data_IF_654912156195
#
_entry.id   IF_654912156195
#
_cell.length_a   1.000
_cell.length_b   1.000
_cell.length_c   1.000
_cell.angle_alpha   90.00
_cell.angle_beta   90.00
_cell.angle_gamma   90.00
#
_symmetry.space_group_name_H-M   'P 1'
#
loop_
_entity.id
_entity.type
_entity.pdbx_description
1 polymer ?
#
# COMPACT_ATOMS: atom_id res chain seq x y z
N UNK A 1 8.53 -36.20 -6.06
CA UNK A 1 8.73 -35.12 -6.01
C UNK A 1 7.14 -34.67 -6.10
N UNK A 2 6.17 -35.47 -5.54
CA UNK A 2 4.59 -35.13 -5.64
C UNK A 2 4.44 -33.77 -4.58
N UNK A 3 4.27 -32.75 -5.84
CA UNK A 3 3.83 -31.86 -4.64
C UNK A 3 2.24 -31.19 -4.52
N UNK A 4 2.06 -31.38 -3.07
CA UNK A 4 0.53 -31.71 -2.27
C UNK A 4 -0.30 -29.99 -3.05
N UNK A 5 -1.26 -30.80 -3.15
CA UNK A 5 -1.91 -29.61 -3.65
C UNK A 5 -3.42 -29.14 -2.80
N UNK A 6 -4.06 -27.79 -2.82
CA UNK A 6 -5.40 -27.60 -2.06
C UNK A 6 -6.11 -27.13 -2.90
N UNK A 7 -7.28 -26.74 -2.66
CA UNK A 7 -8.17 -26.03 -3.28
C UNK A 7 -8.09 -24.70 -3.06
N UNK A 8 -8.57 -23.49 -3.85
CA UNK A 8 -8.29 -22.23 -3.10
C UNK A 8 -9.62 -21.54 -4.66
N UNK A 9 -10.50 -21.11 -3.39
CA UNK A 9 -11.43 -20.07 -4.57
C UNK A 9 -11.45 -18.78 -4.76
N UNK A 10 -11.00 -18.63 -5.94
CA UNK A 10 -10.82 -17.39 -6.51
C UNK A 10 -11.78 -16.38 -6.63
N UNK A 11 -11.88 -14.97 -6.81
CA UNK A 11 -12.71 -14.13 -6.40
C UNK A 11 -13.94 -14.28 -7.34
N UNK A 12 -13.56 -14.97 -8.94
CA UNK A 12 -14.86 -15.39 -9.37
C UNK A 12 -15.73 -16.66 -9.58
N UNK A 13 -15.43 -17.14 -8.56
CA UNK A 13 -15.73 -18.14 -7.90
C UNK A 13 -15.38 -19.61 -8.45
N UNK A 14 -14.47 -19.54 -8.93
CA UNK A 14 -13.82 -20.87 -9.60
C UNK A 14 -13.04 -21.51 -8.42
N UNK A 15 -12.95 -22.69 -8.09
CA UNK A 15 -11.98 -23.03 -7.46
C UNK A 15 -10.74 -23.99 -8.19
N UNK A 16 -9.39 -23.46 -7.75
CA UNK A 16 -8.53 -23.92 -8.63
C UNK A 16 -7.24 -24.64 -7.27
N UNK A 17 -6.44 -25.47 -8.42
CA UNK A 17 -5.66 -26.53 -7.84
C UNK A 17 -4.53 -25.59 -7.38
N UNK A 18 -4.09 -25.32 -6.19
CA UNK A 18 -2.83 -24.74 -5.97
C UNK A 18 -1.81 -25.11 -5.35
N UNK A 19 -0.30 -25.31 -4.53
CA UNK A 19 0.37 -26.15 -4.02
C UNK A 19 0.04 -25.40 -2.59
N UNK A 20 -0.28 -26.68 -1.68
CA UNK A 20 -0.50 -26.16 -0.16
C UNK A 20 0.97 -25.68 0.18
N UNK A 21 1.98 -25.65 0.19
CA UNK A 21 3.02 -25.17 0.29
C UNK A 21 3.69 -24.20 -0.71
N UNK A 22 3.69 -23.14 -1.15
CA UNK A 22 4.22 -22.36 -2.53
C UNK A 22 5.58 -22.56 -2.24
N UNK A 23 6.15 -22.89 -3.46
CA UNK A 23 7.84 -22.16 -3.36
C UNK A 23 8.35 -21.20 -3.95
N UNK A 24 8.07 -20.77 -4.91
CA UNK A 24 8.64 -20.62 -6.19
C UNK A 24 7.27 -19.77 -6.86
N UNK A 25 6.67 -18.17 -5.61
CA UNK A 25 5.81 -17.12 -6.28
C UNK A 25 6.20 -16.31 -7.21
N UNK A 26 5.94 -16.36 -7.88
CA UNK A 26 5.91 -14.88 -8.87
C UNK A 26 4.25 -14.10 -8.55
N UNK A 27 4.90 -12.95 -7.70
CA UNK A 27 3.92 -11.92 -7.54
C UNK A 27 3.87 -11.16 -8.34
N UNK A 28 3.02 -10.81 -9.04
CA UNK A 28 3.45 -9.38 -10.45
C UNK A 28 2.08 -8.73 -10.68
N UNK A 29 2.08 -7.83 -9.39
CA UNK A 29 1.51 -7.17 -8.93
C UNK A 29 2.38 -6.64 -7.52
N UNK A 30 3.15 -5.03 -7.46
CA UNK A 30 3.45 -4.36 -6.39
C UNK A 30 2.68 -4.73 -4.61
N UNK A 31 1.57 -4.69 -4.79
CA UNK A 31 0.79 -4.43 -3.24
C UNK A 31 0.95 -5.39 -2.51
N UNK A 32 1.17 -6.94 -2.92
CA UNK A 32 0.71 -8.00 -2.48
C UNK A 32 2.47 -8.42 -2.14
N UNK A 33 3.28 -8.13 -2.41
CA UNK A 33 4.94 -8.70 -2.28
C UNK A 33 5.22 -8.90 -0.64
N UNK A 34 5.04 -7.52 -0.19
CA UNK A 34 5.52 -7.59 1.19
C UNK A 34 4.85 -8.33 2.01
N UNK A 35 3.11 -8.68 1.73
CA UNK A 35 2.31 -10.03 2.35
C UNK A 35 2.65 -10.80 2.28
N UNK A 36 3.63 -11.47 1.22
CA UNK A 36 3.94 -12.96 1.05
C UNK A 36 5.44 -13.06 2.17
N UNK A 37 6.22 -12.17 1.77
CA UNK A 37 7.50 -11.78 2.47
C UNK A 37 7.03 -11.82 4.28
N UNK A 38 6.05 -11.41 4.86
CA UNK A 38 5.87 -11.28 5.95
C UNK A 38 5.35 -12.51 6.69
N UNK A 39 4.65 -13.35 5.42
CA UNK A 39 4.18 -14.45 6.16
C UNK A 39 5.27 -16.11 5.53
N UNK A 40 6.14 -15.38 5.13
CA UNK A 40 7.31 -16.64 5.72
C UNK A 40 7.75 -16.71 3.77
N UNK A 41 7.63 -16.06 2.98
CA UNK A 41 7.84 -17.06 1.56
C UNK A 41 8.37 -15.48 0.74
N UNK A 42 9.77 -16.30 0.30
CA UNK A 42 10.09 -15.16 -0.18
C UNK A 42 9.86 -15.34 -2.08
N UNK A 43 8.90 -14.08 -2.73
CA UNK A 43 9.18 -14.22 -3.99
C UNK A 43 10.09 -14.80 -4.99
N UNK A 44 10.11 -15.70 -5.66
CA UNK A 44 11.53 -15.76 -6.97
C UNK A 44 11.59 -14.41 -8.45
N UNK A 45 10.02 -14.08 -8.30
CA UNK A 45 9.66 -13.20 -9.22
C UNK A 45 8.74 -11.80 -9.17
N UNK A 46 8.97 -10.67 -9.06
CA UNK A 46 8.24 -9.62 -8.44
C UNK A 46 7.76 -8.70 -9.59
N UNK A 47 6.89 -8.21 -9.50
CA UNK A 47 6.35 -6.93 -10.25
C UNK A 47 7.45 -5.45 -10.17
N UNK A 48 8.16 -5.40 -11.28
CA UNK A 48 9.41 -3.81 -11.45
C UNK A 48 9.11 -2.50 -10.50
N UNK A 49 7.54 -2.58 -10.26
CA UNK A 49 7.00 -1.16 -9.53
C UNK A 49 7.63 -1.32 -8.59
N UNK A 50 8.05 -2.39 -7.84
CA UNK A 50 8.41 -2.74 -6.42
C UNK A 50 10.30 -2.52 -6.16
N UNK A 51 10.75 -2.07 -7.03
CA UNK A 51 12.15 -1.71 -7.54
C UNK A 51 12.64 -0.70 -6.65
N UNK A 52 11.56 0.13 -6.67
CA UNK A 52 11.97 1.90 -6.50
C UNK A 52 11.34 1.73 -4.61
N UNK A 53 11.07 0.82 -3.89
CA UNK A 53 10.96 0.81 -3.00
C UNK A 53 11.96 0.49 -1.79
N UNK A 54 12.68 1.03 -1.49
CA UNK A 54 13.39 0.83 -0.64
C UNK A 54 13.74 0.26 0.69
N UNK A 55 12.32 -0.07 1.18
CA UNK A 55 11.49 -0.59 2.15
C UNK A 55 11.83 -2.06 1.93
N UNK A 56 10.70 -2.76 0.68
CA UNK A 56 11.14 -3.96 0.27
C UNK A 56 12.42 -4.45 -0.18
N UNK A 57 13.24 -3.50 -0.58
CA UNK A 57 14.62 -3.95 -1.28
C UNK A 57 15.29 -5.11 -0.44
N UNK A 58 15.42 -4.71 0.76
CA UNK A 58 16.81 -5.44 1.77
C UNK A 58 16.12 -7.28 1.45
N UNK A 59 14.39 -7.49 1.00
CA UNK A 59 14.07 -8.50 0.96
C UNK A 59 14.15 -9.00 -0.22
N UNK A 60 14.65 -8.64 -1.03
CA UNK A 60 14.57 -8.91 -2.53
C UNK A 60 15.63 -9.13 -3.42
N UNK A 61 16.91 -9.62 -2.61
CA UNK A 61 17.98 -10.01 -3.21
C UNK A 61 17.82 -11.54 -3.82
N UNK A 62 18.09 -11.15 -5.56
CA UNK A 62 18.20 -12.54 -5.89
C UNK A 62 17.25 -12.42 -6.89
N UNK A 63 16.02 -11.95 -6.14
CA UNK A 63 14.36 -11.57 -6.85
C UNK A 63 14.40 -11.49 -8.48
N UNK A 64 13.78 -11.87 -8.90
CA UNK A 64 13.86 -11.55 -10.57
C UNK A 64 12.87 -10.21 -10.49
N UNK A 65 13.25 -9.17 -10.86
CA UNK A 65 12.12 -7.89 -11.58
C UNK A 65 11.50 -8.03 -12.86
N UNK A 66 10.38 -8.32 -13.09
CA UNK A 66 9.39 -8.76 -14.39
C UNK A 66 8.47 -7.21 -14.48
N UNK A 67 9.10 -6.81 -15.71
CA UNK A 67 8.31 -5.92 -16.13
C UNK A 67 6.72 -6.19 -16.78
N UNK A 68 5.91 -5.46 -16.97
CA UNK A 68 4.49 -5.64 -17.20
C UNK A 68 4.89 -6.12 -18.98
N UNK A 69 3.68 -6.77 -18.79
CA UNK A 69 3.95 -7.85 -19.99
C UNK A 69 4.31 -8.93 -20.64
N UNK A 70 5.84 -8.89 -19.77
CA UNK A 70 6.77 -10.11 -19.79
C UNK A 70 6.74 -11.64 -19.30
N UNK A 71 5.88 -12.39 -20.17
CA UNK A 71 4.72 -13.16 -19.69
C UNK A 71 6.27 -13.93 -20.28
N UNK A 72 7.12 -14.02 -21.39
CA UNK A 72 8.00 -14.51 -21.23
C UNK A 72 9.44 -15.57 -20.13
N UNK A 73 9.90 -13.92 -19.36
CA UNK A 73 10.42 -14.35 -18.56
C UNK A 73 9.85 -14.74 -17.23
N UNK A 74 8.48 -14.42 -17.00
CA UNK A 74 8.08 -15.45 -16.41
C UNK A 74 7.54 -16.62 -16.27
N UNK A 75 7.75 -17.20 -17.24
CA UNK A 75 7.74 -18.65 -17.50
C UNK A 75 9.16 -19.06 -17.07
N UNK A 76 10.30 -18.23 -18.09
CA UNK A 76 11.73 -18.53 -17.45
C UNK A 76 11.92 -18.66 -15.88
N UNK A 77 11.29 -18.26 -15.11
CA UNK A 77 11.42 -18.46 -13.83
C UNK A 77 10.96 -19.31 -13.03
N UNK A 78 9.89 -20.22 -13.67
CA UNK A 78 9.73 -21.30 -13.27
C UNK A 78 8.83 -21.49 -11.84
N UNK A 79 8.08 -20.21 -12.08
CA UNK A 79 7.03 -20.38 -10.62
C UNK A 79 5.98 -21.66 -10.55
N UNK A 80 5.82 -22.08 -9.17
CA UNK A 80 4.44 -22.72 -9.02
C UNK A 80 3.09 -22.06 -8.45
N UNK A 81 3.28 -21.00 -8.26
CA UNK A 81 1.92 -20.04 -8.06
C UNK A 81 2.63 -18.69 -8.87
N UNK A 82 1.44 -17.95 -9.26
CA UNK A 82 1.56 -16.71 -10.05
C UNK A 82 0.18 -16.00 -9.46
N UNK A 83 0.57 -14.65 -8.68
CA UNK A 83 -0.59 -14.18 -8.08
C UNK A 83 -0.26 -12.54 -9.22
N UNK A 84 -1.56 -12.21 -9.59
CA UNK A 84 -1.41 -10.93 -10.96
C UNK A 84 -3.37 -10.02 -10.30
N UNK A 85 -2.95 -8.76 -10.70
CA UNK A 85 -4.07 -7.78 -10.59
C UNK A 85 -5.10 -8.35 -11.24
N UNK A 86 -6.54 -8.14 -11.19
CA UNK A 86 -7.82 -8.75 -11.71
C UNK A 86 -7.71 -8.21 -12.94
N UNK A 87 -7.02 -7.36 -13.40
CA UNK A 87 -7.19 -6.32 -14.33
C UNK A 87 -5.68 -6.90 -15.12
N UNK A 88 -5.01 -7.18 -14.96
CA UNK A 88 -3.54 -7.83 -15.89
C UNK A 88 -4.82 -8.84 -17.00
N UNK A 89 -3.83 -8.22 -18.44
CA UNK A 89 -4.30 -8.66 -19.42
C UNK A 89 -3.87 -10.29 -19.99
N UNK A 90 -2.85 -10.77 -19.14
CA UNK A 90 -1.81 -11.67 -19.41
C UNK A 90 -2.60 -12.93 -18.91
N UNK A 91 -3.71 -12.78 -18.00
CA UNK A 91 -3.97 -13.70 -17.06
C UNK A 91 -4.53 -15.36 -17.71
N UNK A 92 -4.57 -15.47 -19.06
CA UNK A 92 -4.52 -16.96 -20.06
C UNK A 92 -3.60 -17.68 -19.84
N UNK A 93 -2.18 -16.02 -20.49
CA UNK A 93 -1.31 -16.64 -20.53
C UNK A 93 -0.80 -17.26 -19.77
N UNK A 94 -0.56 -16.96 -18.22
CA UNK A 94 -0.10 -16.96 -17.32
C UNK A 94 -0.73 -18.49 -16.84
N UNK A 95 -2.27 -18.56 -16.29
CA UNK A 95 -2.16 -19.80 -16.56
C UNK A 95 -2.02 -21.08 -17.04
N UNK A 96 -1.08 -21.22 -18.38
CA UNK A 96 -0.52 -21.69 -18.85
C UNK A 96 0.72 -22.63 -18.52
N UNK A 97 1.18 -21.50 -17.65
CA UNK A 97 2.49 -21.49 -16.79
C UNK A 97 2.32 -22.46 -15.14
N UNK A 98 1.19 -21.31 -14.87
CA UNK A 98 1.28 -22.10 -13.03
C UNK A 98 -0.34 -21.87 -12.54
N UNK A 99 -1.09 -22.51 -11.80
CA UNK A 99 -2.12 -21.31 -10.89
C UNK A 99 -1.90 -19.75 -11.08
N UNK A 100 -2.90 -19.41 -11.28
CA UNK A 100 -3.04 -18.04 -11.69
C UNK A 100 -4.07 -17.52 -10.22
N UNK A 101 -3.34 -16.51 -9.62
CA UNK A 101 -4.70 -16.51 -8.87
C UNK A 101 -4.61 -14.87 -8.52
N UNK A 102 -5.86 -13.95 -9.59
CA UNK A 102 -6.20 -12.47 -9.35
C UNK A 102 -6.75 -12.21 -8.35
N UNK A 103 -6.23 -10.97 -8.10
CA UNK A 103 -6.89 -9.83 -6.88
C UNK A 103 -7.39 -8.94 -7.25
N UNK A 104 -8.46 -8.36 -7.18
CA UNK A 104 -9.05 -6.99 -7.74
C UNK A 104 -8.33 -6.28 -6.53
N UNK A 105 -7.46 -5.43 -7.06
CA UNK A 105 -7.08 -4.43 -6.22
C UNK A 105 -8.31 -3.21 -5.93
N UNK A 106 -8.19 -2.43 -4.50
CA UNK A 106 -9.05 -1.64 -3.79
C UNK A 106 -10.32 -2.73 -3.38
N UNK A 107 -10.72 -3.52 -3.67
CA UNK A 107 -11.66 -4.65 -2.86
C UNK A 107 -11.92 -5.55 -1.69
N UNK A 108 -9.71 -4.85 -1.13
CA UNK A 108 -9.50 -5.43 0.46
C UNK A 108 -8.84 -4.44 1.20
N UNK A 109 -9.28 -4.35 2.48
CA UNK A 109 -8.49 -3.40 2.91
C UNK A 109 -7.13 -4.50 3.41
N UNK A 110 -6.01 -3.79 3.81
CA UNK A 110 -4.21 -4.41 4.35
C UNK A 110 -5.01 -5.53 4.91
N UNK A 111 -5.86 -5.49 6.15
CA UNK A 111 -6.00 -7.12 6.70
C UNK A 111 -6.62 -7.79 6.18
N UNK A 112 -7.95 -7.28 5.10
CA UNK A 112 -8.72 -8.54 4.71
C UNK A 112 -7.45 -9.29 3.84
N UNK A 113 -6.90 -8.80 2.99
CA UNK A 113 -5.89 -9.13 1.80
C UNK A 113 -4.58 -9.86 2.46
N UNK A 114 -4.14 -9.48 3.52
CA UNK A 114 -3.10 -10.62 4.23
C UNK A 114 -3.58 -11.95 4.91
N UNK A 115 -5.46 -11.55 5.47
CA UNK A 115 -5.56 -12.85 5.71
C UNK A 115 -6.39 -13.91 3.97
N UNK A 116 -6.56 -13.43 3.29
CA UNK A 116 -6.67 -14.21 1.99
C UNK A 116 -5.45 -14.85 1.46
N UNK A 117 -4.09 -14.18 1.11
CA UNK A 117 -3.02 -14.53 1.06
C UNK A 117 -2.64 -15.40 2.06
N UNK A 118 -3.18 -15.73 3.69
CA UNK A 118 -2.47 -16.31 4.48
C UNK A 118 -3.55 -17.89 3.78
N UNK A 119 -4.92 -17.92 3.70
CA UNK A 119 -5.53 -18.72 2.78
C UNK A 119 -5.15 -19.41 2.28
N UNK A 120 -4.10 -18.86 0.92
CA UNK A 120 -3.67 -18.88 -0.11
C UNK A 120 -2.76 -19.89 0.03
N UNK A 121 -1.63 -19.79 1.06
CA UNK A 121 -0.84 -19.57 1.04
C UNK A 121 -0.22 -21.06 2.94
N UNK A 122 -1.61 -21.23 3.29
CA UNK A 122 -1.98 -22.26 4.54
C UNK A 122 -1.04 -21.09 5.69
N UNK A 123 -1.34 -19.85 5.62
CA UNK A 123 -0.26 -19.22 6.78
C UNK A 123 -1.76 -18.15 7.79
N UNK A 124 -2.75 -19.19 7.84
CA UNK A 124 -3.80 -17.95 8.49
C UNK A 124 -3.72 -17.87 9.49
N UNK A 125 -3.10 -18.77 10.54
CA UNK A 125 -2.57 -18.17 12.03
C UNK A 125 -1.42 -17.35 11.87
N UNK A 126 -0.40 -17.37 10.81
CA UNK A 126 0.56 -16.29 10.81
C UNK A 126 -0.40 -14.63 10.64
N UNK A 127 -0.98 -15.00 9.51
CA UNK A 127 -1.77 -13.99 9.22
C UNK A 127 -2.58 -13.20 10.60
N UNK A 128 -3.48 -13.91 11.45
CA UNK A 128 -4.03 -13.64 11.88
C UNK A 128 -3.29 -13.05 13.24
N UNK A 129 -2.00 -13.52 13.42
CA UNK A 129 -1.58 -13.06 14.73
C UNK A 129 -0.73 -11.51 14.50
N UNK A 130 -0.28 -11.54 13.07
CA UNK A 130 0.19 -10.24 12.63
C UNK A 130 -0.71 -8.99 12.72
N UNK A 131 -2.15 -9.26 12.73
CA UNK A 131 -3.27 -8.39 12.70
C UNK A 131 -3.54 -8.21 13.65
N UNK A 132 -3.20 -9.47 14.68
CA UNK A 132 -3.55 -9.02 16.23
C UNK A 132 -2.50 -8.17 16.80
N UNK A 133 -1.28 -8.34 16.38
CA UNK A 133 -0.23 -7.44 17.28
C UNK A 133 0.03 -6.05 16.79
N UNK A 134 -0.70 -5.71 14.81
CA UNK A 134 -1.02 -4.52 14.54
C UNK A 134 -1.74 -3.70 15.32
N UNK A 135 -3.12 -4.22 15.56
CA UNK A 135 -4.45 -3.58 16.58
C UNK A 135 -4.05 -3.32 17.51
N UNK A 136 -3.34 -3.96 18.42
CA UNK A 136 -2.46 -3.54 19.78
C UNK A 136 -1.75 -2.44 19.61
N UNK A 137 -0.53 -2.66 18.60
CA UNK A 137 -0.21 -1.66 18.54
C UNK A 137 -0.70 0.20 18.36
N UNK A 138 -1.52 -0.57 17.70
CA UNK A 138 -2.01 0.99 16.55
C UNK A 138 -2.77 1.76 17.63
N UNK A 139 -3.72 0.83 18.67
CA UNK A 139 -4.56 1.36 19.65
C UNK A 139 -3.45 2.11 20.46
N UNK A 140 -2.41 1.07 21.06
CA UNK A 140 -1.64 2.56 22.01
C UNK A 140 -1.28 3.59 21.12
N UNK A 141 -0.64 3.76 19.74
CA UNK A 141 -0.35 5.08 19.45
C UNK A 141 -1.42 5.51 19.23
N UNK A 142 -3.01 5.31 18.69
CA UNK A 142 -4.08 6.14 19.00
C UNK A 142 -4.38 7.37 20.20
N UNK A 143 -3.99 6.42 21.23
CA UNK A 143 -4.02 6.50 22.52
C UNK A 143 -2.97 7.89 22.50
N UNK A 144 -1.73 7.41 22.20
CA UNK A 144 -0.58 8.71 22.81
C UNK A 144 -0.79 9.83 21.65
N UNK A 145 -0.92 10.04 20.38
CA UNK A 145 -1.25 10.78 19.51
C UNK A 145 -2.38 11.55 20.04
N UNK A 146 -4.14 11.40 20.32
CA UNK A 146 -4.83 11.61 20.88
C UNK A 146 -4.16 12.61 22.12
N UNK A 147 -3.94 11.88 23.22
CA UNK A 147 -3.32 12.70 24.02
C UNK A 147 -2.70 13.89 23.80
N UNK A 148 -1.53 13.84 22.89
CA UNK A 148 -0.70 15.01 22.52
C UNK A 148 -1.50 16.22 21.46
N UNK A 149 -2.38 15.39 20.92
CA UNK A 149 -3.00 16.40 19.11
C UNK A 149 -4.47 16.91 19.17
N UNK A 150 -5.08 15.98 20.38
CA UNK A 150 -6.50 15.91 20.39
C UNK A 150 -7.14 15.20 18.72
N UNK A 151 -8.13 15.94 18.48
CA UNK A 151 -9.18 15.01 17.16
C UNK A 151 -8.22 15.95 16.07
N UNK A 152 -7.21 16.46 15.73
CA UNK A 152 -6.82 17.10 14.77
C UNK A 152 -6.90 16.13 13.79
N UNK A 153 -6.81 16.82 12.33
CA UNK A 153 -7.42 16.31 11.25
C UNK A 153 -6.27 16.20 10.15
N UNK A 154 -5.74 15.47 9.23
CA UNK A 154 -5.18 15.15 8.89
C UNK A 154 -4.87 15.61 7.07
N UNK A 155 -4.01 15.71 6.04
CA UNK A 155 -4.64 15.68 5.02
C UNK A 155 -3.14 14.77 4.41
N UNK A 156 -3.47 13.71 3.65
CA UNK A 156 -2.64 13.26 2.57
C UNK A 156 -2.63 13.71 1.14
N UNK A 157 -1.63 14.34 0.67
CA UNK A 157 -0.94 14.69 -0.84
C UNK A 157 -0.50 14.14 -1.49
N UNK A 158 -0.11 13.43 -2.63
CA UNK A 158 0.66 13.43 -3.42
C UNK A 158 0.37 13.86 -4.49
N UNK A 159 1.59 15.04 -5.22
CA UNK A 159 1.89 15.85 -6.04
C UNK A 159 2.56 15.09 -7.36
N UNK A 160 1.88 15.55 -8.72
CA UNK A 160 2.57 15.47 -10.05
C UNK A 160 3.07 16.45 -10.29
N UNK A 161 3.79 16.78 -11.46
CA UNK A 161 3.92 17.58 -12.31
C UNK A 161 2.69 18.97 -12.51
N UNK A 162 1.27 18.44 -12.63
CA UNK A 162 0.29 19.48 -12.89
C UNK A 162 -0.45 19.50 -12.05
N UNK A 163 -1.24 18.63 -10.78
CA UNK A 163 -2.05 18.94 -10.55
C UNK A 163 -1.16 17.56 -8.85
N UNK A 164 -1.85 18.06 -7.41
CA UNK A 164 -2.23 17.17 -6.64
C UNK A 164 -3.12 16.05 -6.53
N UNK A 165 -2.50 14.90 -6.49
CA UNK A 165 -3.33 13.70 -5.81
C UNK A 165 -4.26 13.66 -4.38
N UNK A 166 -5.69 13.40 -4.31
CA UNK A 166 -5.88 12.77 -2.75
C UNK A 166 -6.30 11.45 -2.89
N UNK A 167 -6.88 10.73 -2.11
CA UNK A 167 -7.22 8.94 -2.11
C UNK A 167 -7.55 8.60 -0.92
N UNK A 168 -8.60 7.79 -0.98
CA UNK A 168 -9.40 7.24 0.58
C UNK A 168 -8.15 6.19 1.01
N UNK A 169 -8.55 6.02 2.41
CA UNK A 169 -7.55 4.52 2.70
C UNK A 169 -6.69 3.67 2.16
N UNK A 170 -7.80 3.14 1.17
CA UNK A 170 -7.04 1.52 0.28
C UNK A 170 -6.07 1.88 -0.35
N UNK A 171 -5.71 2.98 -0.88
CA UNK A 171 -4.99 3.42 -2.03
C UNK A 171 -3.45 3.70 -1.08
N UNK A 172 -3.01 3.63 -0.07
CA UNK A 172 -1.72 3.29 0.50
C UNK A 172 -1.57 4.36 0.94
N UNK A 173 0.36 4.88 0.61
CA UNK A 173 0.76 6.15 0.96
C UNK A 173 0.45 6.95 2.25
N UNK A 174 0.45 5.60 3.23
CA UNK A 174 0.16 6.08 4.54
C UNK A 174 -1.50 6.39 4.83
N UNK A 175 -2.51 6.73 4.38
CA UNK A 175 -3.22 6.92 4.46
C UNK A 175 -3.79 5.77 5.34
N UNK A 176 -4.03 5.10 5.92
CA UNK A 176 -4.83 4.28 5.89
C UNK A 176 -3.58 3.95 8.10
N UNK A 177 -2.89 4.66 7.56
CA UNK A 177 -2.19 4.47 9.06
C UNK A 177 -2.49 5.94 9.81
N UNK A 178 -2.67 6.98 9.03
CA UNK A 178 -3.42 8.21 9.72
C UNK A 178 -4.53 8.56 9.72
N UNK A 179 -5.40 7.75 9.01
CA UNK A 179 -6.71 7.73 9.46
C UNK A 179 -7.77 7.00 10.22
N UNK A 180 -6.80 5.60 9.89
CA UNK A 180 -7.79 4.27 10.15
C UNK A 180 -6.84 3.80 11.79
N UNK A 181 -5.38 3.90 11.79
CA UNK A 181 -4.98 3.29 12.85
C UNK A 181 -4.54 4.59 13.88
N UNK A 182 -4.49 5.82 13.63
CA UNK A 182 -3.88 6.99 14.04
C UNK A 182 -4.92 7.81 14.53
N UNK A 183 -6.18 7.72 13.53
CA UNK A 183 -7.43 8.19 13.89
C UNK A 183 -7.66 9.76 13.71
N UNK A 184 -6.80 9.93 13.12
CA UNK A 184 -6.93 11.52 12.71
C UNK A 184 -7.67 11.92 11.67
N UNK A 185 -8.80 12.67 11.38
CA UNK A 185 -10.24 12.52 10.50
C UNK A 185 -9.85 13.43 9.57
N UNK A 186 -10.25 13.19 8.30
CA UNK A 186 -9.91 13.81 6.77
C UNK A 186 -11.07 15.19 7.33
N UNK A 187 -10.64 16.03 6.44
CA UNK A 187 -11.20 17.64 6.35
C UNK A 187 -12.74 17.32 5.74
N UNK A 188 -13.46 17.78 6.00
CA UNK A 188 -15.07 17.70 4.97
C UNK A 188 -14.74 17.86 3.69
N UNK A 189 -13.85 19.02 3.27
CA UNK A 189 -13.12 18.97 2.02
C UNK A 189 -13.29 18.39 1.40
N UNK A 190 -12.03 17.25 1.70
CA UNK A 190 -10.87 16.60 1.30
C UNK A 190 -11.93 15.03 0.63
N UNK A 191 -13.12 14.57 2.09
CA UNK A 191 -14.19 13.84 2.06
C UNK A 191 -14.86 14.07 0.41
N UNK A 192 -15.66 15.38 0.49
CA UNK A 192 -16.71 15.41 -0.21
C UNK A 192 -16.03 15.33 -1.70
N UNK A 193 -14.76 15.97 -2.10
CA UNK A 193 -13.89 15.84 -3.29
C UNK A 193 -13.98 14.26 -3.63
N UNK A 194 -13.41 13.24 -2.83
CA UNK A 194 -13.62 11.85 -2.84
C UNK A 194 -14.65 11.19 -3.43
N UNK A 195 -15.53 11.80 -2.83
CA UNK A 195 -17.11 11.08 -3.01
C UNK A 195 -17.93 11.66 -4.58
N UNK A 196 -17.00 12.57 -5.16
CA UNK A 196 -18.08 13.20 -6.34
C UNK A 196 -17.62 12.05 -7.44
N UNK A 197 -16.47 11.08 -7.64
CA UNK A 197 -16.13 10.59 -8.60
C UNK A 197 -16.12 9.15 -8.37
N UNK A 198 -16.85 8.51 -6.92
CA UNK A 198 -16.90 7.36 -6.61
C UNK A 198 -15.29 6.74 -7.02
N UNK A 199 -14.05 7.04 -7.42
CA UNK A 199 -13.28 5.75 -7.78
C UNK A 199 -12.02 5.97 -6.76
N UNK A 200 -12.45 6.43 -5.54
CA UNK A 200 -11.68 6.48 -3.81
C UNK A 200 -10.25 7.25 -4.52
N UNK A 201 -9.85 7.88 -5.53
CA UNK A 201 -9.18 9.08 -5.23
C UNK A 201 -9.59 10.36 -6.37
N UNK A 202 -9.01 11.24 -6.19
CA UNK A 202 -9.09 12.71 -6.82
C UNK A 202 -8.26 13.73 -7.36
N UNK A 203 -8.01 14.37 -8.30
CA UNK A 203 -7.16 15.27 -8.50
C UNK A 203 -7.78 17.04 -8.21
N UNK A 204 -6.98 17.84 -7.63
CA UNK A 204 -7.02 19.12 -7.12
C UNK A 204 -5.83 19.92 -8.08
N UNK A 205 -6.23 21.33 -7.88
CA UNK A 205 -5.21 21.82 -8.58
C UNK A 205 -4.55 22.71 -7.35
N UNK A 206 -3.20 22.91 -8.12
CA UNK A 206 -2.31 23.34 -6.77
C UNK A 206 -2.71 24.61 -6.12
N UNK A 207 -3.22 25.39 -6.97
CA UNK A 207 -3.83 27.01 -6.16
C UNK A 207 -5.09 26.36 -4.31
N UNK A 208 -5.89 25.37 -5.27
CA UNK A 208 -6.54 24.95 -4.26
C UNK A 208 -6.09 24.13 -3.05
N UNK A 209 -4.76 23.38 -2.90
CA UNK A 209 -4.49 22.81 -2.01
C UNK A 209 -5.01 23.35 -0.35
N UNK A 210 -5.09 24.76 -0.56
CA UNK A 210 -5.02 24.94 0.91
C UNK A 210 -6.85 24.88 1.41
N UNK A 211 -7.32 24.49 0.29
CA UNK A 211 -8.87 24.23 0.85
C UNK A 211 -9.16 22.66 1.14
N UNK A 212 -8.27 22.17 1.12
CA UNK A 212 -8.33 20.74 1.80
C UNK A 212 -7.10 19.91 2.64
N UNK A 213 -6.19 21.24 3.42
CA UNK A 213 -5.56 21.13 4.03
C UNK A 213 -6.02 20.96 5.61
N UNK A 214 -5.56 19.96 6.02
CA UNK A 214 -5.96 19.71 7.73
C UNK A 214 -4.88 19.97 8.49
N UNK A 215 -5.25 19.71 9.73
CA UNK A 215 -4.35 20.66 11.15
C UNK A 215 -2.89 19.86 10.75
N UNK A 216 -2.75 18.98 10.31
CA UNK A 216 -1.70 18.06 9.98
C UNK A 216 -1.70 17.90 8.20
N UNK A 217 -0.95 17.88 7.43
CA UNK A 217 0.19 17.80 6.39
C UNK A 217 0.84 16.73 6.08
N UNK A 218 0.65 15.41 5.32
CA UNK A 218 1.57 14.57 4.93
C UNK A 218 1.42 14.15 3.30
N UNK A 219 2.85 14.40 3.49
CA UNK A 219 3.05 14.32 1.80
C UNK A 219 3.76 13.42 0.97
N UNK A 220 3.11 12.76 0.35
CA UNK A 220 4.28 11.55 -0.62
C UNK A 220 4.60 11.75 -1.51
N UNK A 221 5.79 12.30 -1.76
CA UNK A 221 6.64 13.11 -2.84
C UNK A 221 7.57 12.10 -3.71
N UNK A 222 6.77 11.63 -4.82
CA UNK A 222 7.36 10.72 -5.60
C UNK A 222 9.17 11.74 -5.60
N UNK A 223 9.61 10.75 -5.85
CA UNK A 223 11.25 11.44 -5.91
C UNK A 223 11.83 11.71 -7.32
N UNK A 224 11.05 10.94 -8.24
CA UNK A 224 11.50 11.89 -9.22
C UNK A 224 10.91 12.69 -10.67
N UNK A 225 10.17 13.75 -9.05
CA UNK A 225 9.66 14.93 -9.67
C UNK A 225 10.24 15.78 -8.90
N UNK A 226 9.72 16.98 -9.52
CA UNK A 226 10.22 18.55 -9.19
C UNK A 226 9.28 19.16 -9.08
N UNK A 227 8.50 20.05 -7.43
CA UNK A 227 7.06 20.37 -7.43
C UNK A 227 8.21 21.89 -6.39
N UNK A 228 7.21 22.98 -7.04
CA UNK A 228 7.39 23.98 -6.79
C UNK A 228 6.22 24.94 -6.12
N UNK A 229 5.23 23.99 -5.49
CA UNK A 229 3.95 24.22 -5.04
C UNK A 229 4.02 24.98 -3.95
N UNK A 230 4.98 23.88 -2.99
CA UNK A 230 5.79 24.49 -1.57
C UNK A 230 6.31 25.71 -1.68
N UNK A 231 6.78 26.70 -2.70
CA UNK A 231 7.57 27.45 -3.03
C UNK A 231 6.11 29.12 -2.91
N UNK A 232 5.13 28.90 -2.98
CA UNK A 232 4.05 29.59 -3.26
C UNK A 232 3.58 29.76 -2.20
N UNK A 233 2.95 31.60 -2.02
CA UNK A 233 2.50 32.18 -0.89
C UNK A 233 1.51 31.21 -0.36
N UNK A 234 0.37 30.68 -1.82
CA UNK A 234 -0.48 30.28 -0.86
C UNK A 234 -0.32 28.70 -0.21
N UNK A 235 0.66 27.84 -0.70
CA UNK A 235 1.17 27.22 0.43
C UNK A 235 1.69 27.91 1.48
N UNK A 236 2.33 28.27 1.72
CA UNK A 236 3.32 29.24 2.66
C UNK A 236 2.40 30.02 4.08
N UNK A 237 1.06 30.12 3.45
CA UNK A 237 0.25 30.40 3.94
C UNK A 237 -0.86 29.77 5.10
N UNK A 238 -0.76 28.19 4.47
CA UNK A 238 -1.53 27.49 4.77
C UNK A 238 -1.27 27.16 6.67
N UNK A 239 -2.36 27.45 7.03
CA UNK A 239 -1.80 27.41 9.03
C UNK A 239 -1.11 26.08 9.44
N UNK A 240 -1.07 24.82 8.77
CA UNK A 240 -0.23 23.45 9.61
C UNK A 240 1.06 23.95 8.92
N UNK A 241 1.42 24.57 7.66
CA UNK A 241 2.45 24.90 6.92
C UNK A 241 3.08 25.88 8.08
N UNK A 242 2.60 27.05 8.45
CA UNK A 242 3.12 27.82 9.45
C UNK A 242 3.74 27.27 11.04
N UNK A 243 3.03 26.16 11.17
CA UNK A 243 3.33 25.81 12.66
C UNK A 243 4.35 24.74 12.56
N UNK A 244 4.42 24.55 11.02
CA UNK A 244 5.87 23.10 10.77
C UNK A 244 4.83 21.82 10.91
N UNK A 245 3.56 21.80 10.64
CA UNK A 245 3.25 20.61 10.66
C UNK A 245 2.69 19.81 9.66
N UNK A 246 3.87 19.69 8.67
CA UNK A 246 4.31 19.04 7.62
C UNK A 246 4.97 17.90 7.80
N UNK A 247 4.31 16.95 7.51
CA UNK A 247 5.77 15.26 7.19
C UNK A 247 5.38 14.85 5.84
N UNK A 248 6.96 14.95 5.33
CA UNK A 248 7.08 14.62 3.98
C UNK A 248 7.65 13.35 3.75
N UNK A 249 7.90 12.59 2.78
CA UNK A 249 8.05 11.07 2.57
C UNK A 249 7.99 10.51 1.07
N UNK A 250 9.14 9.83 0.93
CA UNK A 250 9.17 9.42 -0.21
C UNK A 250 8.13 8.44 -0.84
N UNK A 251 7.26 8.76 -1.95
CA UNK A 251 6.10 8.38 -2.30
C UNK A 251 6.62 6.71 -2.67
N UNK A 252 7.20 6.65 -3.33
CA UNK A 252 7.88 4.87 -3.70
C UNK A 252 8.36 4.10 -2.66
N UNK A 253 8.40 4.68 -1.67
CA UNK A 253 8.66 3.47 -0.38
C UNK A 253 7.34 3.35 0.05
N UNK A 254 6.43 4.36 0.24
CA UNK A 254 4.94 3.70 0.66
C UNK A 254 3.86 3.53 0.27
N UNK A 255 3.58 3.78 -1.12
CA UNK A 255 2.86 3.13 -2.03
C UNK A 255 2.09 2.25 -1.51
N UNK A 256 3.01 1.28 -0.92
CA UNK A 256 2.20 0.19 -0.72
C UNK A 256 1.58 -0.21 0.61
N UNK A 257 0.50 -0.92 0.88
CA UNK A 257 0.01 -1.19 2.16
C UNK A 257 0.20 -3.21 2.70
N UNK A 258 1.47 -3.27 2.31
CA UNK A 258 1.71 -4.45 2.98
C UNK A 258 2.51 -4.76 4.47
N UNK A 259 2.06 -5.17 5.30
CA UNK A 259 2.93 -5.35 6.28
C UNK A 259 4.52 -5.16 6.44
N UNK A 260 5.08 -5.00 5.62
CA UNK A 260 6.56 -4.57 6.19
C UNK A 260 6.76 -3.00 6.15
N UNK A 261 6.01 -2.90 4.74
CA UNK A 261 5.81 -1.37 4.71
C UNK A 261 4.93 -0.15 5.64
N UNK A 262 4.08 -0.89 6.23
CA UNK A 262 3.46 -0.33 7.01
C UNK A 262 3.74 -0.42 8.49
N UNK A 263 4.46 -1.62 8.57
CA UNK A 263 5.36 -1.44 9.86
C UNK A 263 6.17 -0.41 9.93
N UNK A 264 7.02 0.08 9.16
CA UNK A 264 7.94 0.77 9.08
C UNK A 264 8.08 2.43 8.84
N UNK A 265 6.65 2.49 8.17
CA UNK A 265 5.80 3.71 7.97
C UNK A 265 5.10 4.19 9.11
N UNK A 266 4.34 3.40 10.22
CA UNK A 266 3.94 3.44 11.59
C UNK A 266 4.88 3.98 12.26
N UNK A 267 6.14 3.33 12.30
CA UNK A 267 6.99 3.94 13.35
C UNK A 267 7.29 4.81 13.26
N UNK A 268 8.13 5.62 11.39
CA UNK A 268 8.08 6.45 10.89
C UNK A 268 7.56 7.62 11.71
N UNK A 269 5.96 7.80 10.96
CA UNK A 269 5.38 8.87 11.07
C UNK A 269 4.73 9.12 12.43
N UNK A 270 4.46 8.22 13.55
CA UNK A 270 4.41 8.46 14.91
C UNK A 270 5.19 9.02 15.46
N UNK A 271 6.25 8.89 15.01
CA UNK A 271 7.80 9.82 15.87
C UNK A 271 7.59 11.17 15.13
N UNK A 272 7.44 11.16 13.93
CA UNK A 272 7.47 12.58 13.46
C UNK A 272 6.26 13.16 13.89
N UNK A 273 4.97 12.72 14.59
CA UNK A 273 3.91 13.50 14.76
C UNK A 273 3.91 13.71 15.86
N UNK A 274 4.80 13.74 16.90
CA UNK A 274 4.99 13.35 18.47
C UNK A 274 6.27 14.01 18.50
N UNK A 275 7.13 14.30 17.76
CA UNK A 275 8.35 15.18 17.56
C UNK A 275 8.10 16.96 17.21
N UNK A 276 6.43 17.01 16.88
CA UNK A 276 5.99 18.40 16.59
C UNK A 276 5.79 19.36 17.48
N UNK A 277 6.11 20.34 17.23
CA UNK A 277 5.59 21.46 18.42
C UNK A 277 4.41 21.80 18.24
#
# INVERSE_FOLDING_TARGET
>A
NSTKTTDYKIENGETLKVPEKPKRVAVLTGFYVGDFIKLGIKPIAVSDITKDSSILKPYLKGVDYIGENDVERVAKAKPDLIVVDAMDKNIKKYQKIAPTIPYTYNKYNHKEILKEIGKLTNNEDKAKKWIEEWDDKTRKDKKEIQSKIGQATASVFEPDEKQIYIYNSTWGRGLDIVHDAFGMPMTKQYKDKLQEDKKGYASISKENISKYAGDYIFLSKPSYGKFDFEKTHTWQNIEAVKKGHVISYKAEDYWFTDPITLEHLRSKLKKEILNKK
#
